data_IF_547368413383
#
_entry.id   IF_547368413383
#
_cell.length_a   1.000
_cell.length_b   1.000
_cell.length_c   1.000
_cell.angle_alpha   90.00
_cell.angle_beta   90.00
_cell.angle_gamma   90.00
#
_symmetry.space_group_name_H-M   'P 1'
#
loop_
_entity.id
_entity.type
_entity.pdbx_description
1 polymer ?
#
# COMPACT_ATOMS: atom_id res chain seq x y z
N UNK A 1 -15.75 -29.17 -5.94
CA UNK A 1 -16.21 -27.48 -5.22
C UNK A 1 -15.06 -26.68 -5.82
N UNK A 2 -15.51 -25.81 -6.68
CA UNK A 2 -15.05 -24.85 -7.35
C UNK A 2 -13.66 -24.18 -6.34
N UNK A 3 -12.68 -23.87 -7.06
CA UNK A 3 -11.73 -23.22 -6.38
C UNK A 3 -12.45 -21.45 -6.19
N UNK A 4 -12.01 -20.62 -5.13
CA UNK A 4 -12.44 -19.67 -4.72
C UNK A 4 -11.70 -18.88 -5.77
N UNK A 5 -12.20 -17.38 -6.61
CA UNK A 5 -11.74 -17.16 -7.46
C UNK A 5 -10.78 -15.49 -6.51
N UNK A 6 -9.31 -15.65 -6.71
CA UNK A 6 -8.52 -15.11 -5.84
C UNK A 6 -7.94 -13.82 -7.05
N UNK A 7 -7.75 -14.02 -8.31
CA UNK A 7 -6.77 -12.94 -9.32
C UNK A 7 -8.19 -11.86 -9.09
N UNK A 8 -9.48 -12.11 -9.23
CA UNK A 8 -10.59 -10.69 -9.09
C UNK A 8 -11.45 -11.09 -8.52
N UNK A 9 -11.55 -11.10 -6.89
CA UNK A 9 -12.80 -11.59 -6.36
C UNK A 9 -13.71 -10.28 -5.79
N UNK A 10 -13.54 -9.10 -7.00
CA UNK A 10 -14.85 -7.84 -6.70
C UNK A 10 -16.27 -8.53 -7.35
N UNK A 11 -16.77 -8.32 -6.24
CA UNK A 11 -18.22 -7.83 -6.72
C UNK A 11 -18.39 -6.49 -7.72
N UNK A 12 -19.18 -6.74 -8.54
CA UNK A 12 -19.19 -5.43 -9.54
C UNK A 12 -19.86 -4.65 -8.94
N UNK A 13 -20.10 -4.37 -7.38
CA UNK A 13 -21.21 -3.20 -7.15
C UNK A 13 -19.56 -2.92 -6.33
N UNK A 14 -19.11 -3.32 -5.70
CA UNK A 14 -17.96 -2.64 -5.06
C UNK A 14 -16.94 -2.63 -6.34
N UNK A 15 -16.78 -3.29 -7.15
CA UNK A 15 -15.26 -2.69 -8.25
C UNK A 15 -15.70 -1.65 -8.78
N UNK A 16 -17.24 -1.20 -8.85
CA UNK A 16 -17.82 0.31 -9.20
C UNK A 16 -17.73 1.24 -8.32
N UNK A 17 -17.73 0.80 -6.93
CA UNK A 17 -17.14 1.63 -6.00
C UNK A 17 -15.72 2.14 -5.89
N UNK A 18 -15.45 1.38 -5.69
CA UNK A 18 -13.88 1.24 -5.82
C UNK A 18 -13.04 2.34 -6.87
N UNK A 19 -13.69 2.03 -8.30
CA UNK A 19 -13.16 2.69 -9.15
C UNK A 19 -13.67 4.09 -8.86
N UNK A 20 -14.94 4.48 -8.69
CA UNK A 20 -15.73 5.90 -8.45
C UNK A 20 -14.86 6.60 -7.79
N UNK A 21 -14.24 5.72 -6.18
CA UNK A 21 -13.66 6.82 -5.25
C UNK A 21 -12.31 7.06 -5.66
N UNK A 22 -11.94 5.95 -6.29
CA UNK A 22 -10.25 6.01 -6.84
C UNK A 22 -10.06 7.27 -7.92
N UNK A 23 -10.86 7.24 -8.82
CA UNK A 23 -10.75 8.05 -9.75
C UNK A 23 -11.67 9.82 -9.08
N UNK A 24 -12.35 10.01 -7.98
CA UNK A 24 -12.21 11.22 -7.13
C UNK A 24 -11.08 11.58 -6.45
N UNK A 25 -9.97 10.80 -5.88
CA UNK A 25 -9.09 11.17 -5.38
C UNK A 25 -7.93 11.71 -6.61
N UNK A 26 -7.67 10.74 -7.72
CA UNK A 26 -7.14 11.37 -9.14
C UNK A 26 -7.52 12.41 -9.59
N UNK A 27 -8.60 12.89 -9.78
CA UNK A 27 -9.39 14.04 -10.68
C UNK A 27 -9.30 15.12 -9.75
N UNK A 28 -9.07 15.10 -8.05
CA UNK A 28 -9.08 16.13 -7.16
C UNK A 28 -7.61 16.38 -7.06
N UNK A 29 -6.27 15.60 -7.08
CA UNK A 29 -5.03 15.76 -6.97
C UNK A 29 -4.84 16.81 -8.65
N UNK A 30 -5.03 15.82 -9.75
CA UNK A 30 -5.05 16.64 -11.14
C UNK A 30 -5.35 17.98 -10.87
N UNK A 31 -6.59 18.06 -10.69
CA UNK A 31 -7.45 19.69 -10.60
C UNK A 31 -6.74 20.45 -9.76
N UNK A 32 -6.61 19.95 -8.52
CA UNK A 32 -5.75 20.92 -7.48
C UNK A 32 -4.51 21.61 -8.22
N UNK A 33 -3.73 20.41 -8.73
CA UNK A 33 -2.37 21.26 -9.25
C UNK A 33 -2.16 21.75 -10.46
N UNK A 34 -3.44 21.73 -11.40
CA UNK A 34 -4.00 22.59 -12.13
C UNK A 34 -4.08 23.73 -11.79
N UNK A 35 -5.21 23.88 -10.87
CA UNK A 35 -5.87 25.13 -10.11
C UNK A 35 -4.59 26.03 -9.55
N UNK A 36 -4.24 25.46 -8.73
CA UNK A 36 -3.00 26.25 -8.39
C UNK A 36 -1.90 26.54 -9.38
N UNK A 37 -1.20 25.87 -10.28
CA UNK A 37 -0.66 26.08 -11.18
C UNK A 37 -0.96 27.22 -12.33
N UNK A 38 -2.61 27.63 -12.47
CA UNK A 38 -3.13 28.46 -13.29
C UNK A 38 -3.71 29.68 -12.40
N UNK A 39 -3.34 29.39 -10.98
CA UNK A 39 -3.89 30.66 -9.93
C UNK A 39 -5.74 30.53 -10.24
N UNK A 40 -6.20 29.77 -10.42
CA UNK A 40 -7.66 29.21 -10.28
C UNK A 40 -8.04 29.28 -8.50
N UNK A 41 -7.16 28.55 -7.98
CA UNK A 41 -7.11 28.73 -6.52
C UNK A 41 -5.74 29.42 -5.74
N UNK A 42 -6.19 29.91 -4.59
CA UNK A 42 -5.01 30.09 -3.75
C UNK A 42 -4.46 29.30 -3.22
N UNK A 43 -2.89 29.00 -2.74
CA UNK A 43 -2.30 28.43 -1.64
C UNK A 43 -2.67 29.15 -0.34
N UNK A 44 -3.98 28.97 0.33
CA UNK A 44 -4.28 28.59 1.67
C UNK A 44 -4.55 27.51 2.43
N UNK A 45 -4.38 27.91 3.63
CA UNK A 45 -4.90 26.90 4.57
C UNK A 45 -6.30 26.64 4.64
N UNK A 46 -7.47 27.37 4.02
CA UNK A 46 -8.68 26.83 3.70
C UNK A 46 -9.06 25.89 2.75
N UNK A 47 -8.06 26.23 1.30
CA UNK A 47 -7.99 25.52 0.15
C UNK A 47 -7.32 23.85 0.17
N UNK A 48 -6.31 24.39 1.17
CA UNK A 48 -5.53 22.54 2.02
C UNK A 48 -6.60 22.00 2.61
N UNK A 49 -7.16 22.63 3.55
CA UNK A 49 -8.27 21.96 4.19
C UNK A 49 -9.22 21.21 3.10
N UNK A 50 -10.11 22.21 2.63
CA UNK A 50 -11.35 21.76 1.51
C UNK A 50 -10.42 20.42 0.92
N UNK A 51 -9.57 20.80 0.07
CA UNK A 51 -9.02 19.80 -1.16
C UNK A 51 -8.27 18.49 -0.16
N UNK A 52 -8.06 18.20 1.04
CA UNK A 52 -7.67 16.87 1.92
C UNK A 52 -8.69 16.31 2.15
N UNK A 53 -10.05 17.23 2.44
CA UNK A 53 -11.10 16.33 3.27
C UNK A 53 -11.50 15.87 1.99
N UNK A 54 -11.80 16.41 0.63
CA UNK A 54 -12.24 15.95 -0.55
C UNK A 54 -11.81 14.50 -0.54
N UNK A 55 -10.13 14.77 -0.50
CA UNK A 55 -9.25 13.33 -0.74
C UNK A 55 -9.29 12.55 0.44
N UNK A 56 -9.52 12.59 1.49
CA UNK A 56 -9.24 11.72 2.38
C UNK A 56 -10.81 11.40 2.65
N UNK A 57 -11.90 11.69 2.65
CA UNK A 57 -13.10 11.20 2.03
C UNK A 57 -13.36 9.24 1.77
N UNK A 58 -12.89 9.35 0.30
CA UNK A 58 -12.60 8.04 -0.08
C UNK A 58 -11.83 7.33 0.88
N UNK A 59 -10.99 7.47 1.39
CA UNK A 59 -10.10 6.72 1.80
C UNK A 59 -10.84 6.03 3.25
N UNK A 60 -11.30 7.34 3.69
CA UNK A 60 -12.14 6.69 4.86
C UNK A 60 -13.02 5.66 4.68
N UNK A 61 -13.62 5.78 3.20
CA UNK A 61 -14.80 5.20 2.87
C UNK A 61 -14.96 3.67 2.39
N UNK A 62 -13.49 3.51 2.43
CA UNK A 62 -12.81 1.92 1.73
C UNK A 62 -13.37 0.75 2.52
N UNK A 63 -12.83 0.96 4.09
CA UNK A 63 -13.26 -0.51 4.89
C UNK A 63 -14.73 -0.72 4.65
N UNK A 64 -16.03 0.51 4.94
CA UNK A 64 -16.98 0.41 4.44
C UNK A 64 -17.59 -0.21 3.36
N UNK A 65 -17.16 -0.45 2.21
CA UNK A 65 -17.04 -0.71 0.92
C UNK A 65 -16.67 -2.29 0.96
N UNK A 66 -15.41 -2.59 1.65
CA UNK A 66 -14.48 -3.59 1.68
C UNK A 66 -16.04 -4.76 2.40
N UNK A 67 -16.58 -4.44 3.14
CA UNK A 67 -17.83 -4.90 4.01
C UNK A 67 -18.93 -4.82 3.62
N UNK A 68 -19.19 -3.93 3.06
CA UNK A 68 -20.41 -3.78 1.76
C UNK A 68 -20.77 -4.83 1.28
N UNK A 69 -22.03 -5.72 1.59
CA UNK A 69 -22.77 -7.28 1.24
C UNK A 69 -23.79 -6.60 0.21
N UNK A 70 -24.04 -7.25 -0.92
CA UNK A 70 -25.17 -7.41 -1.50
C UNK A 70 -26.04 -8.48 -0.74
N UNK A 71 -27.23 -8.26 -0.76
CA UNK A 71 -28.27 -9.24 -0.55
C UNK A 71 -28.26 -10.44 -1.09
N UNK A 72 -28.01 -11.80 -0.18
CA UNK A 72 -27.48 -13.02 -0.70
C UNK A 72 -26.15 -13.00 -0.95
N UNK A 73 -25.23 -12.45 -0.52
CA UNK A 73 -23.76 -12.72 -0.74
C UNK A 73 -23.27 -13.08 0.18
N UNK A 74 -22.62 -14.28 -0.39
CA UNK A 74 -21.71 -15.60 0.71
C UNK A 74 -20.61 -15.45 -0.29
N UNK A 75 -19.82 -14.88 1.02
CA UNK A 75 -18.32 -14.68 0.93
C UNK A 75 -17.21 -15.38 1.47
N UNK A 76 -16.46 -16.58 1.54
CA UNK A 76 -15.28 -16.54 1.73
C UNK A 76 -14.85 -16.09 2.55
N UNK A 77 -13.87 -16.35 3.55
CA UNK A 77 -13.01 -15.62 4.34
C UNK A 77 -11.67 -15.40 3.21
N UNK A 78 -11.20 -16.43 2.43
CA UNK A 78 -9.85 -16.28 1.52
C UNK A 78 -10.48 -15.12 0.65
N UNK A 79 -12.20 -15.26 -0.17
CA UNK A 79 -11.66 -13.89 -1.02
C UNK A 79 -12.31 -13.02 -0.22
N UNK A 80 -12.48 -12.66 1.25
CA UNK A 80 -12.11 -11.66 1.99
C UNK A 80 -10.85 -10.74 1.76
N UNK A 81 -9.68 -11.80 2.09
CA UNK A 81 -8.43 -11.79 1.91
C UNK A 81 -7.80 -11.09 1.23
N UNK A 82 -8.84 -11.67 -0.20
CA UNK A 82 -8.05 -11.91 -1.64
C UNK A 82 -8.34 -10.11 -1.90
N UNK A 83 -9.56 -9.83 -2.28
CA UNK A 83 -10.14 -8.14 -2.17
C UNK A 83 -9.22 -7.04 -1.44
N UNK A 84 -9.02 -7.81 -0.27
CA UNK A 84 -8.02 -6.70 0.81
C UNK A 84 -6.94 -6.23 -0.17
N UNK A 85 -6.45 -7.86 0.38
CA UNK A 85 -4.69 -7.27 -0.02
C UNK A 85 -5.09 -6.62 -1.76
N UNK A 86 -5.78 -6.76 -2.63
CA UNK A 86 -5.76 -6.05 -3.86
C UNK A 86 -6.07 -4.65 -4.13
N UNK A 87 -7.12 -3.95 -3.08
CA UNK A 87 -7.57 -3.42 -3.44
C UNK A 87 -6.37 -2.72 -2.54
N UNK A 88 -5.59 -2.73 -1.31
CA UNK A 88 -4.35 -1.97 -0.58
C UNK A 88 -3.48 -1.90 -1.43
N UNK A 89 -2.52 -3.00 -2.11
CA UNK A 89 -1.31 -2.74 -2.79
C UNK A 89 -1.64 -1.67 -4.17
N UNK A 90 -2.64 -0.67 -4.80
CA UNK A 90 -2.47 -0.31 -5.82
C UNK A 90 -2.80 1.59 -5.15
N UNK A 91 -3.42 1.01 -3.65
CA UNK A 91 -3.48 2.65 -2.83
C UNK A 91 -1.99 2.47 -1.96
N UNK A 92 -1.56 1.97 -1.57
CA UNK A 92 -0.13 2.20 -1.15
C UNK A 92 0.80 2.22 -2.50
N UNK A 93 0.98 1.45 -3.06
CA UNK A 93 2.17 1.61 -4.19
C UNK A 93 1.81 3.15 -5.43
N UNK A 94 0.48 3.56 -5.26
CA UNK A 94 0.28 4.48 -6.03
C UNK A 94 0.99 5.77 -5.07
N UNK A 95 0.64 6.03 -3.85
CA UNK A 95 1.40 6.80 -3.01
C UNK A 95 2.43 7.12 -2.74
N UNK A 96 3.41 5.76 -3.43
CA UNK A 96 5.06 6.06 -3.79
C UNK A 96 5.22 6.43 -4.87
N UNK A 97 4.42 5.98 -6.00
CA UNK A 97 4.55 5.93 -6.85
C UNK A 97 4.10 7.84 -8.09
N UNK A 98 3.50 8.48 -7.01
CA UNK A 98 2.48 9.68 -7.48
C UNK A 98 2.89 10.91 -6.34
N UNK A 99 3.67 10.18 -5.25
CA UNK A 99 3.47 11.42 -4.42
C UNK A 99 5.27 11.54 -4.02
N UNK A 100 5.73 9.68 -3.48
CA UNK A 100 6.92 9.95 -3.04
C UNK A 100 8.29 10.29 -4.48
N UNK A 101 8.00 9.06 -5.72
CA UNK A 101 8.75 8.98 -6.44
C UNK A 101 9.46 10.78 -7.47
N UNK A 102 7.81 11.76 -7.28
CA UNK A 102 8.15 12.92 -8.03
C UNK A 102 9.14 13.95 -6.82
N UNK A 103 8.90 13.67 -5.69
CA UNK A 103 9.23 13.90 -4.41
C UNK A 103 10.63 13.46 -4.57
N UNK A 104 11.33 12.54 -4.52
CA UNK A 104 12.79 12.22 -5.07
C UNK A 104 13.48 12.65 -6.26
N UNK A 105 12.68 13.05 -6.91
CA UNK A 105 13.13 13.04 -8.48
C UNK A 105 13.17 14.82 -8.62
N UNK A 106 12.50 15.24 -7.57
CA UNK A 106 12.63 17.05 -7.33
C UNK A 106 13.67 17.25 -6.08
N UNK A 107 14.07 16.49 -5.71
CA UNK A 107 15.18 16.40 -4.44
C UNK A 107 16.57 17.37 -5.13
N UNK A 108 17.23 16.94 -5.74
CA UNK A 108 18.21 17.49 -6.76
C UNK A 108 18.03 18.45 -7.35
N UNK A 109 17.02 19.11 -7.66
CA UNK A 109 16.63 20.39 -8.04
C UNK A 109 16.14 21.37 -7.25
N UNK A 110 16.10 20.86 -5.48
CA UNK A 110 15.76 21.82 -5.08
C UNK A 110 13.92 22.32 -4.85
N UNK A 111 13.18 21.35 -5.50
CA UNK A 111 11.80 21.86 -5.89
C UNK A 111 11.15 21.71 -4.72
N UNK A 112 11.39 21.74 -3.61
CA UNK A 112 10.54 21.76 -2.52
C UNK A 112 10.74 22.60 -0.88
N UNK A 113 11.68 23.50 -1.68
CA UNK A 113 12.57 24.71 -0.80
C UNK A 113 10.62 25.78 -0.42
N UNK A 114 10.90 25.93 1.05
CA UNK A 114 9.90 26.93 1.36
C UNK A 114 9.99 28.29 0.33
N UNK A 115 7.74 28.32 -0.16
CA UNK A 115 7.72 29.07 -1.31
C UNK A 115 6.30 29.28 -0.56
N UNK A 116 5.94 30.95 -1.31
CA UNK A 116 4.58 31.72 -0.99
C UNK A 116 3.49 31.28 -2.26
N UNK A 117 4.53 30.96 -3.31
CA UNK A 117 4.09 30.50 -4.63
C UNK A 117 4.41 29.21 -5.07
N UNK A 118 3.60 27.90 -5.05
CA UNK A 118 3.71 26.70 -5.04
C UNK A 118 3.67 26.05 -6.49
N UNK A 119 2.36 26.62 -7.30
CA UNK A 119 1.96 26.52 -8.36
C UNK A 119 1.39 24.97 -8.69
N UNK A 120 2.57 24.70 -9.35
CA UNK A 120 2.36 22.64 -9.59
C UNK A 120 2.34 22.09 -8.31
N UNK A 121 3.40 22.47 -7.62
CA UNK A 121 4.55 21.80 -6.42
C UNK A 121 3.45 21.77 -5.48
N UNK A 122 2.15 22.18 -5.36
CA UNK A 122 1.16 22.68 -3.57
C UNK A 122 0.80 21.19 -3.23
N UNK A 123 0.52 20.26 -4.23
CA UNK A 123 0.72 18.92 -2.99
C UNK A 123 2.29 18.69 -2.17
N UNK A 124 3.48 18.88 -2.52
CA UNK A 124 4.52 18.33 -1.77
C UNK A 124 4.61 19.54 -1.26
N UNK A 125 4.03 20.91 -1.27
CA UNK A 125 4.53 22.13 -0.42
C UNK A 125 3.05 22.05 0.49
N UNK A 126 2.41 21.87 0.64
CA UNK A 126 1.24 21.33 1.41
C UNK A 126 1.50 20.81 2.80
N UNK A 127 2.23 19.65 2.24
CA UNK A 127 2.55 18.97 3.32
C UNK A 127 3.89 18.93 3.90
N UNK A 128 4.81 19.60 3.31
CA UNK A 128 6.12 20.48 3.67
C UNK A 128 6.07 21.58 4.84
N UNK A 129 4.54 21.90 4.80
CA UNK A 129 4.15 23.12 5.57
C UNK A 129 3.78 22.58 6.79
N UNK A 130 3.32 20.90 6.52
CA UNK A 130 2.68 19.84 7.98
C UNK A 130 3.92 18.94 8.84
N UNK A 131 5.23 18.50 7.92
CA UNK A 131 6.35 18.20 8.18
C UNK A 131 7.39 18.86 7.27
N UNK A 132 8.22 19.53 8.22
CA UNK A 132 9.11 21.13 7.47
C UNK A 132 10.30 19.98 6.96
N UNK A 133 10.51 18.58 7.41
CA UNK A 133 11.37 17.61 6.70
C UNK A 133 10.86 17.05 5.09
N UNK A 134 9.81 17.04 4.95
CA UNK A 134 9.33 16.68 3.48
C UNK A 134 9.84 18.31 2.22
N UNK A 135 10.82 19.04 2.67
CA UNK A 135 12.20 20.12 2.58
C UNK A 135 13.08 19.14 1.90
N UNK A 136 13.85 20.16 0.25
CA UNK A 136 14.99 19.21 0.36
C UNK A 136 16.78 19.04 0.96
N UNK A 137 16.42 19.14 1.95
CA UNK A 137 17.78 19.18 3.06
C UNK A 137 17.37 18.15 4.51
N UNK A 138 16.67 17.54 4.43
CA UNK A 138 16.45 16.41 4.81
C UNK A 138 17.24 14.59 4.37
N UNK A 139 18.16 14.56 5.33
CA UNK A 139 18.79 13.04 4.26
C UNK A 139 17.82 11.94 4.88
N UNK A 140 17.01 12.05 5.94
CA UNK A 140 16.57 10.95 6.69
C UNK A 140 14.89 10.57 6.01
N UNK A 141 14.67 11.87 5.81
CA UNK A 141 13.03 11.63 5.06
C UNK A 141 13.37 10.84 3.84
N UNK A 142 14.67 11.64 2.68
CA UNK A 142 14.93 11.06 1.46
C UNK A 142 15.21 9.26 1.56
N UNK A 143 16.33 9.07 2.31
CA UNK A 143 16.27 7.91 2.66
C UNK A 143 15.21 7.15 2.63
N UNK A 144 13.97 7.41 3.86
CA UNK A 144 12.91 6.55 3.75
C UNK A 144 12.27 6.54 2.85
N UNK A 145 11.82 7.58 1.88
CA UNK A 145 11.10 7.90 0.60
C UNK A 145 11.58 6.69 -0.42
N UNK A 146 12.90 7.08 -0.30
CA UNK A 146 14.06 6.01 -1.55
C UNK A 146 13.42 4.46 -1.18
N UNK A 147 13.48 4.08 0.03
CA UNK A 147 13.25 2.56 0.21
C UNK A 147 11.60 2.55 -0.10
N UNK A 148 10.64 3.49 0.36
CA UNK A 148 9.29 3.43 0.31
C UNK A 148 9.20 3.15 -1.26
N UNK A 149 9.94 4.21 -2.21
CA UNK A 149 9.54 4.18 -3.74
C UNK A 149 9.72 2.77 -4.45
N UNK A 150 11.07 2.10 -3.77
CA UNK A 150 11.18 1.12 -4.22
C UNK A 150 10.63 -0.44 -4.42
N UNK A 151 9.84 -0.11 -3.06
CA UNK A 151 8.98 -0.82 -2.74
C UNK A 151 7.77 -1.02 -3.30
N UNK A 152 7.06 0.44 -3.66
CA UNK A 152 5.96 0.97 -4.54
C UNK A 152 6.18 0.03 -5.97
N UNK A 153 7.31 -0.09 -6.22
CA UNK A 153 7.56 -0.43 -7.94
C UNK A 153 7.45 -1.79 -7.18
N UNK A 154 7.79 -2.77 -6.74
CA UNK A 154 7.86 -4.21 -6.59
C UNK A 154 6.47 -4.49 -6.05
N UNK A 155 5.43 -3.71 -5.49
CA UNK A 155 4.24 -4.17 -4.94
C UNK A 155 3.47 -4.12 -5.93
N UNK A 156 3.67 -2.97 -6.79
CA UNK A 156 3.07 -2.35 -8.22
C UNK A 156 3.49 -4.02 -9.23
N UNK A 157 4.71 -4.67 -9.48
CA UNK A 157 4.84 -5.75 -10.30
C UNK A 157 4.26 -6.93 -9.83
N UNK A 158 3.34 -6.92 -8.50
CA UNK A 158 3.25 -8.43 -7.59
C UNK A 158 1.74 -8.31 -7.74
N UNK A 159 1.37 -7.01 -7.68
CA UNK A 159 -0.24 -6.78 -7.83
C UNK A 159 -1.01 -6.78 -9.40
N UNK A 160 0.22 -6.63 -10.55
CA UNK A 160 -0.37 -6.80 -11.83
C UNK A 160 -0.04 -8.51 -11.97
N UNK A 161 1.05 -9.30 -11.60
CA UNK A 161 0.82 -10.67 -11.46
C UNK A 161 -0.22 -10.94 -10.71
N UNK A 162 -0.97 -11.05 -9.98
CA UNK A 162 -1.58 -11.21 -8.81
C UNK A 162 -3.33 -10.86 -9.35
N UNK A 163 -3.44 -9.87 -10.37
CA UNK A 163 -4.82 -9.60 -11.25
C UNK A 163 -4.98 -11.03 -12.16
N UNK A 164 -3.80 -11.64 -12.60
CA UNK A 164 -3.74 -12.71 -13.71
C UNK A 164 -4.57 -13.72 -13.35
N UNK A 165 -5.26 -14.36 -13.99
CA UNK A 165 -6.03 -15.43 -13.46
C UNK A 165 -4.86 -16.57 -13.75
N UNK A 166 -4.50 -16.80 -15.22
CA UNK A 166 -3.63 -17.85 -15.44
C UNK A 166 -2.42 -18.21 -14.48
N UNK A 167 -2.40 -17.50 -13.66
CA UNK A 167 -0.86 -17.49 -12.54
C UNK A 167 -0.68 -18.61 -11.92
N UNK A 168 0.40 -19.53 -12.32
CA UNK A 168 0.39 -21.04 -11.26
C UNK A 168 0.18 -20.40 -10.26
N UNK A 169 -0.06 -21.28 -9.20
CA UNK A 169 0.10 -21.50 -7.43
C UNK A 169 1.75 -21.32 -7.00
N UNK A 170 2.81 -21.44 -7.66
CA UNK A 170 3.70 -21.34 -6.77
C UNK A 170 4.11 -19.83 -7.49
N UNK A 171 3.81 -19.62 -8.65
CA UNK A 171 4.17 -17.89 -9.39
C UNK A 171 3.17 -16.78 -7.96
N UNK A 172 1.54 -17.39 -7.80
CA UNK A 172 1.05 -16.83 -6.93
C UNK A 172 1.70 -16.54 -5.03
N UNK A 173 1.86 -17.34 -5.13
CA UNK A 173 2.88 -17.75 -3.59
C UNK A 173 4.03 -16.39 -3.56
N UNK A 174 4.95 -17.08 -4.46
CA UNK A 174 5.92 -16.17 -4.42
C UNK A 174 5.69 -14.55 -4.53
N UNK A 175 4.52 -14.30 -6.13
CA UNK A 175 3.95 -13.08 -5.30
C UNK A 175 3.11 -11.99 -4.07
N UNK A 176 2.56 -12.95 -3.38
CA UNK A 176 1.66 -13.26 -1.99
C UNK A 176 3.31 -12.74 -0.79
N UNK A 177 4.17 -13.51 -1.17
CA UNK A 177 5.50 -13.20 -0.31
C UNK A 177 5.96 -12.00 -0.43
N UNK A 178 6.45 -11.57 -2.06
CA UNK A 178 7.06 -10.10 -2.01
C UNK A 178 5.95 -9.56 -1.30
N UNK A 179 4.88 -9.35 -1.95
CA UNK A 179 3.78 -8.47 -1.26
C UNK A 179 3.56 -8.06 0.08
N UNK A 180 3.91 -9.24 0.69
CA UNK A 180 4.16 -9.48 2.34
C UNK A 180 5.80 -8.75 3.44
N UNK A 181 6.17 -8.90 2.25
CA UNK A 181 7.97 -8.25 2.34
C UNK A 181 7.72 -6.75 2.25
N UNK A 182 7.10 -6.31 1.20
CA UNK A 182 7.18 -5.25 0.94
C UNK A 182 6.38 -4.45 1.90
N UNK A 183 4.99 -4.91 1.96
CA UNK A 183 4.17 -4.12 2.83
C UNK A 183 4.88 -3.97 4.05
N UNK A 184 5.59 -5.45 4.92
CA UNK A 184 6.12 -5.09 5.93
C UNK A 184 7.31 -3.87 6.21
N UNK A 185 7.81 -3.46 5.32
CA UNK A 185 8.94 -2.94 4.97
C UNK A 185 8.32 -1.62 4.84
N UNK A 186 7.11 -1.30 4.55
CA UNK A 186 6.64 0.16 4.45
C UNK A 186 6.08 0.18 5.83
N UNK A 187 5.23 -0.48 6.43
CA UNK A 187 4.76 -0.51 7.96
C UNK A 187 5.55 -0.47 8.59
N UNK A 188 7.29 -0.92 9.01
CA UNK A 188 8.28 -0.27 9.37
C UNK A 188 9.21 0.51 9.39
N UNK A 189 8.75 1.09 8.05
CA UNK A 189 9.13 2.50 7.78
C UNK A 189 8.24 3.85 8.84
N UNK A 190 6.98 3.31 8.60
CA UNK A 190 5.79 4.54 9.02
C UNK A 190 5.95 4.18 10.56
N UNK A 191 6.08 2.84 11.26
CA UNK A 191 6.79 2.81 12.86
C UNK A 191 7.84 3.86 12.96
N UNK A 192 9.15 3.55 12.71
CA UNK A 192 10.34 3.92 12.43
C UNK A 192 10.08 5.84 12.22
N UNK A 193 9.41 6.47 11.99
CA UNK A 193 8.93 7.93 11.36
C UNK A 193 7.92 8.25 13.02
N UNK A 194 7.21 7.85 13.21
CA UNK A 194 6.30 7.92 13.93
C UNK A 194 7.26 7.75 15.68
N UNK A 195 7.97 6.56 15.54
CA UNK A 195 8.81 6.85 17.04
C UNK A 195 10.04 7.82 17.07
N UNK A 196 10.64 8.15 15.73
CA UNK A 196 11.60 9.62 15.66
C UNK A 196 10.20 10.78 15.91
N UNK A 197 9.37 11.00 15.83
CA UNK A 197 8.19 12.07 15.48
C UNK A 197 8.66 12.24 17.57
N UNK A 198 7.74 11.13 18.17
CA UNK A 198 7.88 11.41 19.39
C UNK A 198 9.01 11.97 20.23
N UNK A 199 10.15 10.90 19.78
CA UNK A 199 11.43 11.28 20.35
C UNK A 199 11.65 12.84 20.16
N UNK A 200 11.46 13.24 19.00
CA UNK A 200 11.59 15.05 18.22
C UNK A 200 11.05 15.95 19.29
N UNK A 201 9.86 14.84 19.86
CA UNK A 201 8.93 16.03 20.51
C UNK A 201 8.16 16.97 19.62
N UNK A 202 7.92 16.36 17.98
CA UNK A 202 7.22 16.57 17.11
C UNK A 202 7.91 18.09 16.86
N UNK A 203 8.89 18.28 16.94
CA UNK A 203 9.65 20.03 16.62
C UNK A 203 9.29 20.17 15.21
N UNK A 204 9.44 19.34 14.13
CA UNK A 204 9.31 19.20 12.93
C UNK A 204 7.64 19.72 12.12
N UNK A 205 7.04 19.29 12.75
CA UNK A 205 5.52 19.24 12.69
C UNK A 205 4.92 20.61 13.35
N UNK A 206 4.55 21.15 11.24
CA UNK A 206 3.95 22.79 11.30
C UNK A 206 2.38 22.82 11.46
N UNK A 207 1.93 23.78 10.75
CA UNK A 207 0.29 24.12 10.75
C UNK A 207 -0.11 23.61 12.14
N UNK A 208 0.62 23.89 13.27
CA UNK A 208 -0.69 23.68 14.42
C UNK A 208 -0.93 22.20 14.80
N UNK A 209 -2.46 22.73 15.10
CA UNK A 209 -3.52 21.27 15.29
C UNK A 209 -3.77 20.57 14.31
N UNK A 210 -3.92 21.53 12.74
CA UNK A 210 -4.16 20.90 11.60
C UNK A 210 -3.01 19.90 11.09
N UNK A 211 -2.02 20.32 11.18
CA UNK A 211 -1.16 19.64 10.93
C UNK A 211 -0.50 18.40 11.69
N UNK A 212 -0.88 18.49 13.16
CA UNK A 212 -0.70 17.52 13.75
C UNK A 212 -1.91 16.47 13.77
N UNK A 213 -3.22 16.88 13.88
CA UNK A 213 -4.10 15.86 13.92
C UNK A 213 -4.70 15.52 12.43
N UNK A 214 -4.84 16.11 11.60
CA UNK A 214 -5.37 15.35 10.19
C UNK A 214 -4.09 15.21 9.78
N UNK A 215 -2.83 15.76 9.56
CA UNK A 215 -1.67 15.38 8.35
C UNK A 215 -0.74 14.23 8.97
N UNK A 216 -0.62 14.52 10.09
CA UNK A 216 -0.07 13.25 10.61
C UNK A 216 -0.48 11.95 11.76
N UNK A 217 -2.07 12.65 11.80
CA UNK A 217 -2.44 11.49 12.69
C UNK A 217 -3.39 10.88 11.33
N UNK A 218 -4.87 11.56 10.99
CA UNK A 218 -5.44 11.46 9.95
C UNK A 218 -4.85 10.49 8.66
N UNK A 219 -3.70 11.28 8.17
CA UNK A 219 -3.30 10.93 7.13
C UNK A 219 -2.71 9.77 6.84
N UNK A 220 -1.68 9.55 8.03
CA UNK A 220 -0.57 8.28 8.22
C UNK A 220 -1.09 7.26 9.32
N UNK A 221 -1.87 7.26 10.20
CA UNK A 221 -2.19 6.35 11.10
C UNK A 221 -2.79 5.35 10.47
N UNK A 222 -3.78 5.37 9.11
CA UNK A 222 -4.20 4.47 8.64
C UNK A 222 -3.04 4.02 8.33
N UNK A 223 -1.71 4.50 7.73
CA UNK A 223 -0.99 3.54 7.00
C UNK A 223 0.27 2.71 7.91
N UNK A 224 -0.25 3.23 9.36
CA UNK A 224 0.23 2.04 10.48
C UNK A 224 -0.83 0.91 11.00
N UNK A 225 -2.53 1.08 10.74
CA UNK A 225 -3.08 0.14 11.26
C UNK A 225 -3.64 -0.63 9.93
N UNK A 226 -3.82 -0.36 8.60
CA UNK A 226 -4.39 -1.38 7.78
C UNK A 226 -3.52 -2.23 7.45
N UNK A 227 -1.89 -2.04 7.32
CA UNK A 227 -0.76 -2.85 7.21
C UNK A 227 -0.65 -4.59 7.72
N UNK A 228 -1.36 -4.48 9.11
CA UNK A 228 -1.52 -5.44 10.26
C UNK A 228 -2.47 -6.43 9.52
N UNK A 229 -3.65 -5.81 8.87
CA UNK A 229 -4.89 -6.29 8.54
C UNK A 229 -4.52 -6.83 7.16
N UNK A 230 -3.82 -6.38 6.30
CA UNK A 230 -3.51 -6.85 4.83
C UNK A 230 -2.60 -7.97 5.12
N UNK A 231 -1.18 -7.82 6.35
CA UNK A 231 -0.29 -8.96 6.43
C UNK A 231 -1.11 -10.03 6.49
N UNK A 232 -2.17 -9.94 7.60
CA UNK A 232 -3.01 -11.30 8.20
C UNK A 232 -3.71 -12.05 6.31
N UNK A 233 -4.39 -10.82 5.69
CA UNK A 233 -5.12 -11.47 4.55
C UNK A 233 -4.01 -12.29 4.10
N UNK A 234 -2.82 -11.70 3.68
CA UNK A 234 -1.92 -12.01 2.60
C UNK A 234 -1.64 -13.35 3.18
N UNK A 235 -1.17 -13.27 4.36
CA UNK A 235 -0.86 -14.80 4.84
C UNK A 235 -1.88 -16.18 4.81
N UNK A 236 -3.24 -15.58 4.73
CA UNK A 236 -4.41 -16.37 4.60
C UNK A 236 -4.54 -17.46 3.40
N UNK A 237 -4.23 -16.11 2.18
CA UNK A 237 -3.79 -16.92 0.74
C UNK A 237 -2.76 -17.66 0.50
N UNK A 238 -1.21 -17.00 1.32
CA UNK A 238 -0.07 -18.02 1.38
C UNK A 238 -0.70 -19.28 1.90
N UNK A 239 -0.84 -19.33 3.07
CA UNK A 239 -1.16 -20.79 3.57
C UNK A 239 -2.35 -21.56 3.00
N UNK A 240 -2.83 -20.99 2.38
CA UNK A 240 -4.15 -21.99 1.61
C UNK A 240 -3.67 -22.24 0.61
N UNK A 241 -3.09 -21.44 -0.43
CA UNK A 241 -2.08 -21.73 -1.90
C UNK A 241 -0.84 -22.78 -1.79
N UNK A 242 -0.26 -22.92 -0.28
CA UNK A 242 0.67 -23.88 -0.08
C UNK A 242 0.27 -25.28 0.80
N UNK A 243 -0.86 -24.70 1.44
CA UNK A 243 -1.08 -26.54 1.33
C UNK A 243 -1.83 -27.12 0.29
N UNK A 244 -2.69 -26.54 -0.49
CA UNK A 244 -2.94 -26.96 -1.80
C UNK A 244 -1.94 -27.27 -2.65
N UNK A 245 -1.21 -26.68 -2.86
CA UNK A 245 0.15 -27.11 -3.38
C UNK A 245 1.16 -28.55 -2.98
N UNK A 246 0.86 -28.60 -1.68
CA UNK A 246 1.77 -29.39 -0.78
C UNK A 246 0.80 -30.83 -0.85
N UNK A 247 -0.69 -30.46 -0.64
CA UNK A 247 -1.86 -32.22 -1.39
C UNK A 247 -1.43 -32.72 -2.82
N UNK A 248 -1.46 -31.53 -3.58
CA UNK A 248 -1.16 -31.91 -5.13
C UNK A 248 0.46 -32.43 -5.49
N UNK A 249 0.97 -32.38 -4.33
CA UNK A 249 2.24 -32.91 -4.32
C UNK A 249 2.53 -34.82 -4.82
N UNK A 250 3.30 -35.32 -5.43
CA UNK A 250 3.03 -36.69 -5.64
C UNK A 250 3.60 -37.24 -4.07
N UNK A 251 3.38 -38.41 -3.09
CA UNK A 251 4.00 -38.82 -2.11
C UNK A 251 5.38 -39.50 -2.76
N UNK A 252 6.25 -39.27 -1.94
CA UNK A 252 7.58 -39.77 -1.95
C UNK A 252 7.10 -41.18 -2.40
N UNK A 253 7.87 -41.70 -3.52
CA UNK A 253 7.91 -43.10 -4.13
C UNK A 253 8.84 -44.08 -2.68
N UNK A 254 8.20 -44.82 -1.71
CA UNK A 254 8.94 -46.16 -1.28
C UNK A 254 10.14 -46.63 -1.78
N UNK A 255 10.80 -46.14 -2.69
CA UNK A 255 12.32 -46.73 -3.55
C UNK A 255 13.47 -46.15 -2.56
N UNK A 256 13.56 -46.82 -1.46
CA UNK A 256 15.20 -46.98 -1.20
C UNK A 256 14.85 -47.38 -0.12
N UNK A 257 14.05 -48.01 0.65
CA UNK A 257 14.19 -49.01 2.47
C UNK A 257 14.16 -50.28 2.00
N UNK A 258 14.93 -50.47 0.49
CA UNK A 258 14.89 -51.98 0.78
C UNK A 258 16.47 -52.53 0.09
N UNK A 259 17.36 -51.50 -0.05
CA UNK A 259 18.58 -52.14 -0.57
C UNK A 259 19.67 -52.19 0.61
N UNK A 260 19.37 -52.80 1.63
CA UNK A 260 20.12 -53.29 2.66
C UNK A 260 19.87 -55.10 3.56
N UNK A 261 19.93 -55.84 2.57
CA UNK A 261 20.01 -57.34 3.06
C UNK A 261 21.38 -57.78 3.67
N UNK A 262 22.01 -58.20 4.84
CA UNK A 262 23.21 -57.84 5.24
C UNK A 262 23.86 -59.48 4.46
N UNK A 263 24.61 -59.06 4.55
CA UNK A 263 25.75 -60.32 3.83
C UNK A 263 26.26 -60.85 5.11
N UNK A 264 25.34 -62.19 5.22
CA UNK A 264 26.64 -63.09 6.49
C UNK A 264 27.77 -63.21 5.48
N UNK A 265 28.46 -63.14 6.24
CA UNK A 265 30.03 -63.41 6.78
C UNK A 265 30.12 -65.12 7.41
N UNK A 266 30.55 -65.99 6.56
CA UNK A 266 31.14 -67.36 6.76
C UNK A 266 32.08 -67.64 6.21
N UNK A 267 33.16 -68.14 7.72
CA UNK A 267 34.16 -69.20 7.41
C UNK A 267 35.26 -68.24 7.62
#
# INVERSE_FOLDING_TARGET
MESPELARPFAPHRQRAYIGLLSVVGVVFVFMTVAEATRLLPATLTVDVAANLIFGIPVLLLPLILFWKARGEQRSRLQLAAELTLIYIPLTAGSQLTYELPFLLGHPFNLWAPTTDPGWRWLWWQYGLADTRYRSDDPWIFGLEFAAVLVGIALTIAWLRLLRRDLPDESRIKSLWLTFFGITVLFTGTVVYYVSEIRAGFNDIGQGAYGLWFKLVGENVPYMVLPVFVLYAVYIQIDHLTRRAGAAAPAPTAANAGAGSPSAVSA
#
